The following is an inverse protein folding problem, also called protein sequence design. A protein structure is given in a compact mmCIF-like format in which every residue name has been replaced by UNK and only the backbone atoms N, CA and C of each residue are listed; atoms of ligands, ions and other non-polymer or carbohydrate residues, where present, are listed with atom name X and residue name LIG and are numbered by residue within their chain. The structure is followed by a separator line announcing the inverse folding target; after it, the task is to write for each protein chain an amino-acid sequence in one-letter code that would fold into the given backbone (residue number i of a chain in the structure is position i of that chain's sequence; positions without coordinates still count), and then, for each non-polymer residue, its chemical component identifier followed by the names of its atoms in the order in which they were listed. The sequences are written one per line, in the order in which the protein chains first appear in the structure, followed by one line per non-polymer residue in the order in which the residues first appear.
data_IF_338800014845
#
_entry.id   IF_338800014845
#
_cell.length_a   1.000
_cell.length_b   1.000
_cell.length_c   1.000
_cell.angle_alpha   90.00
_cell.angle_beta   90.00
_cell.angle_gamma   90.00
#
_symmetry.space_group_name_H-M   'P 1'
#
loop_
_entity.id
_entity.type
_entity.pdbx_description
1 polymer ?
#
# COMPACT_ATOMS: atom_id res chain seq x y z
N UNK A 1 46.00 46.68 -50.74
CA UNK A 1 44.30 45.76 -50.58
C UNK A 1 44.63 44.91 -48.95
N UNK A 2 44.00 45.60 -48.28
CA UNK A 2 43.44 44.97 -46.80
C UNK A 2 42.22 44.26 -46.52
N UNK A 3 42.76 43.24 -45.62
CA UNK A 3 41.85 42.12 -45.46
C UNK A 3 41.94 41.45 -44.49
N UNK A 4 42.83 41.42 -43.20
CA UNK A 4 42.55 40.35 -42.28
C UNK A 4 41.29 40.35 -41.52
N UNK A 5 40.78 39.05 -40.97
CA UNK A 5 40.08 38.93 -40.24
C UNK A 5 38.91 37.25 -40.32
N UNK A 6 39.07 36.52 -39.33
CA UNK A 6 39.34 36.39 -37.79
C UNK A 6 38.72 34.72 -37.63
N UNK A 7 39.68 34.12 -36.79
CA UNK A 7 39.45 32.94 -35.77
C UNK A 7 38.27 32.76 -34.95
N UNK A 8 37.22 32.63 -35.13
CA UNK A 8 35.89 32.61 -34.26
C UNK A 8 36.39 31.35 -33.12
N UNK A 9 36.53 31.26 -32.18
CA UNK A 9 36.81 30.16 -31.32
C UNK A 9 35.13 30.60 -30.45
N UNK A 10 34.13 29.29 -30.79
CA UNK A 10 32.80 28.81 -30.10
C UNK A 10 33.29 28.41 -28.39
N UNK A 11 32.57 29.65 -27.50
CA UNK A 11 32.50 28.91 -25.93
C UNK A 11 31.26 28.08 -26.14
N UNK A 12 31.28 27.11 -25.64
CA UNK A 12 29.86 26.49 -25.49
C UNK A 12 29.72 26.02 -24.32
N UNK A 13 28.68 26.98 -23.49
CA UNK A 13 27.99 27.02 -22.40
C UNK A 13 27.08 26.06 -21.95
N UNK A 14 27.39 25.16 -21.44
CA UNK A 14 26.57 23.55 -21.06
C UNK A 14 25.65 23.72 -19.86
N UNK A 15 24.47 24.03 -19.47
CA UNK A 15 23.93 24.36 -18.86
C UNK A 15 23.66 23.03 -18.56
N UNK A 16 23.85 22.60 -17.05
CA UNK A 16 23.36 21.26 -16.25
C UNK A 16 21.88 21.35 -16.28
N UNK A 17 20.91 21.14 -16.67
CA UNK A 17 19.46 20.91 -15.99
C UNK A 17 18.84 20.41 -14.45
N UNK A 18 18.64 20.71 -14.03
CA UNK A 18 18.16 19.61 -12.53
C UNK A 18 17.13 19.44 -12.59
N UNK A 19 16.38 18.29 -13.11
CA UNK A 19 15.28 17.77 -13.63
C UNK A 19 14.40 17.83 -11.68
N UNK A 20 13.48 18.58 -11.22
CA UNK A 20 12.94 18.14 -10.29
C UNK A 20 12.35 16.22 -10.50
N UNK A 21 12.48 15.87 -9.15
CA UNK A 21 12.20 14.58 -8.59
C UNK A 21 10.51 15.00 -8.27
N UNK A 22 9.87 13.70 -9.12
CA UNK A 22 8.70 13.77 -9.02
C UNK A 22 8.45 13.00 -8.11
N UNK A 23 8.37 13.24 -6.70
CA UNK A 23 7.58 11.95 -5.82
C UNK A 23 6.42 11.70 -6.23
N UNK A 24 6.34 10.48 -6.44
CA UNK A 24 5.42 9.34 -6.82
C UNK A 24 4.30 9.50 -6.06
N UNK A 25 3.24 10.99 -5.89
CA UNK A 25 1.95 10.56 -4.63
C UNK A 25 1.13 9.26 -5.25
N UNK A 26 0.91 8.43 -3.82
CA UNK A 26 0.20 7.31 -3.94
C UNK A 26 -1.22 7.89 -4.44
N UNK A 27 -1.88 6.55 -4.71
CA UNK A 27 -3.34 6.54 -5.12
C UNK A 27 -4.07 7.34 -4.31
N UNK A 28 -4.97 8.08 -4.55
CA UNK A 28 -5.62 9.16 -4.04
C UNK A 28 -6.74 8.06 -3.50
N UNK A 29 -6.94 8.40 -2.06
CA UNK A 29 -8.23 8.34 -1.20
C UNK A 29 -9.51 9.42 -0.45
N UNK A 30 -10.63 9.20 -1.03
CA UNK A 30 -11.46 10.10 -0.39
C UNK A 30 -10.99 10.65 1.61
N UNK A 31 -11.39 11.33 2.26
CA UNK A 31 -11.07 11.65 3.95
C UNK A 31 -11.78 10.66 4.59
N UNK A 32 -13.14 10.19 4.27
CA UNK A 32 -13.75 9.47 5.18
C UNK A 32 -13.65 8.03 4.35
N UNK A 33 -13.02 7.18 3.80
CA UNK A 33 -12.43 6.00 3.08
C UNK A 33 -12.27 5.44 4.19
N UNK A 34 -12.52 4.13 4.87
CA UNK A 34 -12.03 2.97 5.81
C UNK A 34 -12.09 1.53 5.59
N UNK A 35 -11.48 1.23 5.85
CA UNK A 35 -11.25 -0.12 5.88
C UNK A 35 -11.03 -0.97 7.29
N UNK A 36 -11.73 -1.48 7.03
CA UNK A 36 -12.30 -2.17 8.81
C UNK A 36 -12.49 -3.83 8.70
N UNK A 37 -12.20 -4.44 9.86
CA UNK A 37 -12.44 -5.81 10.38
C UNK A 37 -14.00 -6.19 10.39
N UNK A 38 -14.79 -6.43 9.31
CA UNK A 38 -16.05 -6.95 9.91
C UNK A 38 -15.80 -8.30 10.36
N UNK A 39 -15.25 -9.14 10.28
CA UNK A 39 -14.45 -9.82 11.38
C UNK A 39 -13.06 -10.58 11.49
N UNK A 40 -12.13 -11.16 12.71
CA UNK A 40 -12.68 -10.83 13.86
C UNK A 40 -12.68 -10.02 14.53
N UNK A 41 -13.62 -9.89 15.69
CA UNK A 41 -13.82 -8.95 16.24
C UNK A 41 -12.49 -8.56 17.32
N UNK A 42 -11.45 -7.38 18.10
CA UNK A 42 -10.85 -7.44 18.62
C UNK A 42 -11.16 -8.17 20.00
N UNK A 43 -10.14 -8.67 20.92
CA UNK A 43 -9.86 -9.63 21.46
C UNK A 43 -10.87 -10.72 21.48
N UNK A 44 -11.19 -11.76 19.74
CA UNK A 44 -11.46 -12.74 19.28
C UNK A 44 -11.01 -13.78 20.17
N UNK A 45 -11.28 -14.87 20.11
CA UNK A 45 -10.97 -16.26 20.88
C UNK A 45 -10.83 -17.17 19.63
N UNK A 46 -9.76 -17.82 19.07
CA UNK A 46 -9.77 -18.63 17.49
C UNK A 46 -9.93 -20.07 18.23
N UNK A 47 -10.40 -20.82 17.99
CA UNK A 47 -10.04 -22.48 18.16
C UNK A 47 -10.07 -23.25 17.14
N UNK A 48 -8.59 -23.74 17.17
CA UNK A 48 -7.84 -24.68 15.95
C UNK A 48 -7.16 -24.29 15.17
N UNK A 49 -6.63 -22.43 14.99
CA UNK A 49 -5.53 -22.30 14.68
C UNK A 49 -6.60 -21.54 13.15
N UNK A 50 -7.09 -21.97 12.52
CA UNK A 50 -7.99 -22.10 11.29
C UNK A 50 -9.33 -20.92 11.74
N UNK A 51 -8.92 -19.83 10.66
CA UNK A 51 -10.54 -19.25 10.89
C UNK A 51 -10.01 -17.87 9.37
N UNK A 52 -11.58 -17.71 9.46
CA UNK A 52 -12.23 -16.33 8.39
C UNK A 52 -11.25 -15.25 8.55
N UNK A 53 -11.42 -14.21 7.74
CA UNK A 53 -10.83 -13.16 8.06
C UNK A 53 -11.55 -12.58 7.39
N UNK A 54 -12.49 -11.60 7.51
CA UNK A 54 -13.48 -10.68 6.46
C UNK A 54 -13.01 -8.86 6.51
N UNK A 55 -13.17 -8.52 5.43
CA UNK A 55 -12.60 -7.58 5.66
C UNK A 55 -13.48 -6.52 4.73
N UNK A 56 -13.67 -5.45 5.38
CA UNK A 56 -15.11 -4.49 4.81
C UNK A 56 -14.08 -3.08 4.10
N UNK A 57 -14.87 -2.21 3.04
CA UNK A 57 -13.98 -1.05 2.33
C UNK A 57 -15.02 -0.33 2.92
N UNK A 58 -15.15 1.30 2.86
CA UNK A 58 -16.16 2.25 2.82
C UNK A 58 -15.33 3.47 2.37
N UNK A 59 -16.23 3.92 1.42
CA UNK A 59 -15.72 5.23 0.57
C UNK A 59 -15.27 4.87 -0.59
N UNK A 60 -14.86 3.65 -0.86
CA UNK A 60 -14.09 3.63 -1.71
C UNK A 60 -14.23 1.59 -2.39
N UNK A 61 -13.67 1.48 -3.80
CA UNK A 61 -13.73 0.36 -4.28
C UNK A 61 -12.71 -0.94 -4.29
N UNK A 62 -12.76 -2.37 -4.10
CA UNK A 62 -12.01 -3.42 -3.86
C UNK A 62 -12.13 -3.89 -5.17
N UNK A 63 -10.58 -4.06 -6.00
CA UNK A 63 -10.28 -4.49 -7.23
C UNK A 63 -9.37 -5.36 -7.51
N UNK A 64 -9.10 -6.03 -8.50
CA UNK A 64 -7.65 -6.43 -9.09
C UNK A 64 -6.55 -5.64 -8.69
N UNK A 65 -5.54 -5.99 -8.92
CA UNK A 65 -4.15 -5.23 -8.65
C UNK A 65 -3.71 -5.23 -10.27
N UNK A 66 -2.90 -4.09 -10.84
CA UNK A 66 -2.61 -3.95 -12.36
C UNK A 66 -4.00 -2.79 -12.63
N UNK A 67 -4.99 -2.82 -12.44
CA UNK A 67 -6.12 -1.93 -12.69
C UNK A 67 -6.31 -0.82 -12.68
N UNK A 68 -5.98 0.17 -13.62
CA UNK A 68 -5.56 1.48 -13.05
C UNK A 68 -7.34 2.63 -12.76
N UNK A 69 -8.33 2.04 -11.99
CA UNK A 69 -9.70 2.58 -11.10
C UNK A 69 -9.33 3.65 -10.27
N UNK A 70 -9.70 5.04 -10.11
CA UNK A 70 -9.78 5.80 -9.54
C UNK A 70 -10.45 5.40 -7.88
N UNK A 71 -10.04 5.97 -6.90
CA UNK A 71 -10.47 5.08 -5.40
C UNK A 71 -10.88 3.84 -5.02
N UNK A 72 -10.08 2.99 -6.04
CA UNK A 72 -10.02 1.31 -5.87
C UNK A 72 -8.46 1.21 -5.75
N UNK A 73 -8.85 0.25 -4.97
CA UNK A 73 -7.41 -0.53 -4.39
C UNK A 73 -7.51 -2.25 -3.81
N UNK A 74 -6.87 -3.15 -3.34
CA UNK A 74 -6.98 -4.10 -2.35
C UNK A 74 -6.23 -4.60 -1.29
N UNK A 75 -6.57 -5.45 -0.55
CA UNK A 75 -6.19 -5.62 1.24
C UNK A 75 -5.24 -6.11 1.17
N UNK A 76 -4.72 -5.40 2.27
CA UNK A 76 -3.42 -6.42 2.82
C UNK A 76 -3.60 -6.82 4.46
N UNK A 77 -3.49 -7.47 4.68
CA UNK A 77 -3.72 -8.35 5.88
C UNK A 77 -2.01 -8.36 6.44
N UNK A 78 -2.20 -7.47 7.95
CA UNK A 78 -0.33 -7.07 8.54
C UNK A 78 -1.02 -8.06 9.59
N UNK A 79 -0.08 -9.06 10.24
CA UNK A 79 0.03 -10.27 11.27
C UNK A 79 0.96 -10.14 11.65
N UNK A 80 1.13 -9.54 13.15
CA UNK A 80 2.14 -9.34 14.39
C UNK A 80 3.10 -8.40 13.97
N UNK A 81 2.62 -7.76 13.05
CA UNK A 81 3.95 -6.42 12.62
C UNK A 81 3.18 -5.01 13.07
N UNK A 82 3.97 -4.28 12.89
CA UNK A 82 3.48 -2.57 12.64
C UNK A 82 3.58 -2.16 10.97
N UNK A 83 2.83 -0.73 11.09
CA UNK A 83 2.63 -0.56 9.81
C UNK A 83 4.01 -0.54 8.69
N UNK A 84 3.83 -0.94 7.45
CA UNK A 84 5.62 -0.39 6.94
C UNK A 84 5.76 0.69 6.63
N UNK A 85 6.52 1.56 6.05
CA UNK A 85 6.61 2.80 5.52
C UNK A 85 5.27 2.92 4.14
N UNK A 86 4.73 4.43 4.45
CA UNK A 86 3.54 4.24 3.84
C UNK A 86 3.43 5.17 2.47
N UNK A 87 4.91 4.93 2.16
CA UNK A 87 5.68 5.91 0.71
C UNK A 87 6.05 4.65 0.07
N UNK A 88 5.98 3.23 0.70
CA UNK A 88 6.54 2.37 -0.42
C UNK A 88 5.73 1.01 -0.79
N UNK A 89 5.83 0.16 -1.77
CA UNK A 89 5.17 -1.19 -1.92
C UNK A 89 4.67 -1.90 -0.26
N UNK A 90 3.57 -2.12 -0.06
CA UNK A 90 3.86 -3.27 1.30
C UNK A 90 4.72 -4.56 0.99
N UNK A 91 5.51 -5.03 1.69
CA UNK A 91 6.29 -6.04 1.73
C UNK A 91 5.56 -7.52 1.09
N UNK A 92 5.87 -8.65 1.24
CA UNK A 92 5.24 -9.48 0.56
C UNK A 92 6.09 -10.84 1.27
N UNK A 93 5.58 -11.26 2.29
CA UNK A 93 6.10 -11.83 3.04
C UNK A 93 5.05 -12.82 4.52
N UNK A 94 5.58 -13.61 4.90
CA UNK A 94 4.51 -14.53 6.07
C UNK A 94 3.89 -13.26 6.89
N UNK A 95 4.43 -12.16 7.09
CA UNK A 95 3.32 -11.61 7.95
C UNK A 95 2.76 -10.23 7.24
N UNK A 96 2.57 -9.61 5.94
CA UNK A 96 1.67 -9.27 4.93
C UNK A 96 1.27 -10.15 4.37
N UNK A 97 -0.27 -10.66 3.90
CA UNK A 97 -0.47 -11.67 3.37
C UNK A 97 -1.46 -10.31 2.31
N UNK A 98 -1.19 -10.61 0.86
CA UNK A 98 -1.91 -9.69 -0.07
C UNK A 98 -3.28 -10.40 -1.05
N UNK A 99 -4.14 -9.21 -0.67
CA UNK A 99 -5.81 -9.71 -1.69
C UNK A 99 -5.56 -8.93 -2.90
N UNK A 100 -4.90 -9.37 -3.83
CA UNK A 100 -4.58 -8.57 -5.14
C UNK A 100 -5.54 -8.78 -5.91
N UNK A 101 -6.92 -9.81 -6.15
CA UNK A 101 -7.49 -10.39 -6.95
C UNK A 101 -8.75 -9.20 -6.75
N UNK A 102 -9.03 -8.71 -5.35
CA UNK A 102 -10.20 -8.17 -4.98
C UNK A 102 -10.58 -8.99 -4.03
N UNK A 103 -10.20 -10.00 -3.02
CA UNK A 103 -10.72 -10.80 -1.97
C UNK A 103 -10.80 -9.98 -0.99
N UNK A 104 -12.59 -10.14 -0.73
CA UNK A 104 -13.00 -9.65 0.71
C UNK A 104 -12.94 -10.49 1.66
N UNK A 105 -12.57 -11.80 1.83
CA UNK A 105 -12.30 -12.67 2.88
C UNK A 105 -11.27 -13.69 2.46
N UNK A 106 -10.91 -14.02 3.15
CA UNK A 106 -9.59 -15.44 3.10
C UNK A 106 -9.61 -16.33 4.55
N UNK A 107 -9.51 -17.01 4.51
CA UNK A 107 -9.38 -18.31 5.40
C UNK A 107 -7.69 -18.53 5.75
N UNK A 108 -7.13 -18.15 7.17
CA UNK A 108 -6.01 -17.94 7.32
C UNK A 108 -5.74 -19.27 8.40
N UNK A 109 -4.79 -19.42 8.88
CA UNK A 109 -3.76 -20.26 9.24
C UNK A 109 -3.28 -20.00 10.90
N UNK A 110 -3.39 -19.17 12.01
CA UNK A 110 -1.93 -19.40 12.87
C UNK A 110 -1.68 -19.77 13.75
N UNK A 111 -0.78 -20.06 14.96
CA UNK A 111 -0.61 -21.16 15.61
C UNK A 111 -1.14 -20.36 17.11
N UNK A 112 -1.20 -21.55 17.87
CA UNK A 112 -1.40 -20.79 19.24
C UNK A 112 -0.82 -19.95 19.92
N UNK A 113 -1.65 -19.22 20.06
CA UNK A 113 -0.80 -17.45 20.87
C UNK A 113 -1.59 -16.84 20.55
N UNK A 114 -1.19 -15.65 21.05
CA UNK A 114 -1.75 -13.96 21.26
C UNK A 114 -1.14 -12.97 19.64
N UNK A 115 -1.80 -13.07 18.59
CA UNK A 115 -1.70 -12.33 17.51
C UNK A 115 -2.50 -11.02 17.38
N UNK A 116 -1.30 -10.27 16.71
CA UNK A 116 -1.75 -8.67 16.44
C UNK A 116 -2.24 -8.82 14.75
N UNK A 117 -3.55 -8.31 14.61
CA UNK A 117 -3.89 -8.10 12.92
C UNK A 117 -3.95 -6.63 12.46
N UNK A 118 -3.69 -6.53 11.78
CA UNK A 118 -4.25 -4.85 11.10
C UNK A 118 -4.86 -5.09 9.26
N UNK A 119 -5.25 -4.31 9.00
CA UNK A 119 -5.65 -4.22 7.36
C UNK A 119 -4.59 -3.11 6.81
N UNK A 120 -4.53 -3.26 5.95
CA UNK A 120 -4.01 -1.63 5.02
C UNK A 120 -4.41 -1.90 3.56
N UNK A 121 -5.15 -0.46 3.09
CA UNK A 121 -5.50 -0.21 1.55
C UNK A 121 -4.12 -0.36 0.91
N UNK A 122 -3.69 -1.30 -0.56
CA UNK A 122 -2.41 -0.84 -1.38
C UNK A 122 -3.47 -0.45 -2.70
N UNK A 123 -2.77 0.55 -3.43
CA UNK A 123 -3.03 0.69 -4.90
C UNK A 123 -2.69 -0.83 -5.91
N UNK A 124 -2.79 -0.24 -6.83
CA UNK A 124 -2.17 -1.11 -7.94
C UNK A 124 -1.07 -1.67 -8.22
N UNK A 125 -0.31 -1.03 -7.60
CA UNK A 125 1.37 -1.03 -7.11
C UNK A 125 1.65 -2.01 -5.71
N UNK A 126 0.92 -2.37 -4.76
CA UNK A 126 0.78 -2.37 -3.31
C UNK A 126 1.04 -1.30 -2.58
N UNK A 127 1.01 -0.13 -3.04
CA UNK A 127 1.40 1.11 -2.26
C UNK A 127 0.13 1.38 -1.49
N UNK A 128 0.89 1.63 -0.44
CA UNK A 128 -0.75 2.60 0.40
C UNK A 128 -1.03 3.89 -0.33
N UNK A 129 -2.54 4.13 -0.25
CA UNK A 129 -3.09 5.10 -0.91
C UNK A 129 -2.57 6.45 -0.35
N UNK A 130 -3.12 8.04 -0.50
CA UNK A 130 -2.69 9.06 -0.08
C UNK A 130 -4.35 9.36 0.12
N UNK A 131 -4.28 10.07 1.31
CA UNK A 131 -4.05 9.44 2.85
C UNK A 131 -3.71 8.26 2.69
N UNK A 132 -3.45 7.16 3.28
CA UNK A 132 -3.72 5.99 3.84
C UNK A 132 -4.47 5.43 4.41
N UNK A 133 -5.63 4.27 4.05
CA UNK A 133 -6.05 3.82 4.82
C UNK A 133 -5.87 2.77 5.23
N UNK A 134 -6.04 2.58 6.51
CA UNK A 134 -5.92 1.11 7.80
C UNK A 134 -6.52 0.91 7.99
N UNK A 135 -6.73 -0.24 9.17
CA UNK A 135 -7.73 -0.37 10.08
C UNK A 135 -6.91 0.10 11.29
N UNK A 136 -8.07 -0.06 12.36
CA UNK A 136 -7.34 -0.42 13.99
C UNK A 136 -6.97 -1.62 14.04
N UNK A 137 -5.90 -1.89 14.59
CA UNK A 137 -4.94 -2.78 15.00
C UNK A 137 -5.63 -3.98 15.96
N UNK A 138 -5.72 -4.97 16.46
CA UNK A 138 -6.82 -5.65 16.44
C UNK A 138 -5.63 -6.63 17.09
N UNK A 139 -6.60 -7.74 18.57
CA UNK A 139 -5.73 -8.76 19.19
C UNK A 139 -6.78 -10.08 19.11
N UNK A 140 -6.12 -11.13 18.32
CA UNK A 140 -7.04 -11.92 18.65
C UNK A 140 -6.19 -13.04 19.00
N UNK A 141 -6.82 -14.30 20.23
CA UNK A 141 -6.18 -15.40 20.71
C UNK A 141 -6.58 -16.32 20.14
N UNK A 142 -5.49 -17.34 19.66
CA UNK A 142 -5.48 -18.50 19.10
C UNK A 142 -5.03 -19.49 20.24
N UNK A 143 -6.27 -20.65 19.89
CA UNK A 143 -5.97 -21.81 21.07
C UNK A 143 -5.78 -23.48 20.21
#
# INVERSE_FOLDING_TARGET
MSGIWKSLVSLALVALLVAPSAQAAGASSPEDARVYFIWPSDGTVIHGGKFWVRMGLRNMGVGPKGTETPNVGHHHLLIDTELPALDQPVPSDRNHLHFGAGETEARIELPPGKHTLQLLLGDREHRPHDPPVYSKKITVIVR
#
